data_IF_880985692448
#
_entry.id   IF_880985692448
#
_cell.length_a   1.000
_cell.length_b   1.000
_cell.length_c   1.000
_cell.angle_alpha   90.00
_cell.angle_beta   90.00
_cell.angle_gamma   90.00
#
_symmetry.space_group_name_H-M   'P 1'
#
loop_
_entity.id
_entity.type
_entity.pdbx_description
1 polymer ?
#
# COMPACT_ATOMS: atom_id res chain seq x y z
N UNK A 1 44.67 -29.37 24.08
CA UNK A 1 43.45 -28.74 24.56
C UNK A 1 42.01 -28.49 23.65
N UNK A 2 41.10 -29.27 24.50
CA UNK A 2 39.97 -29.42 23.58
C UNK A 2 39.44 -28.08 23.64
N UNK A 3 39.34 -27.43 22.65
CA UNK A 3 38.49 -25.86 21.67
C UNK A 3 37.40 -25.95 22.80
N UNK A 4 36.99 -25.22 23.44
CA UNK A 4 36.11 -24.67 24.29
C UNK A 4 35.55 -23.59 23.79
N UNK A 5 34.27 -23.47 22.63
CA UNK A 5 34.00 -22.26 21.76
C UNK A 5 32.72 -22.66 20.98
N UNK A 6 32.40 -21.83 20.67
CA UNK A 6 30.89 -21.72 19.50
C UNK A 6 31.76 -22.27 18.33
N UNK A 7 33.15 -21.68 18.14
CA UNK A 7 33.49 -22.82 16.21
C UNK A 7 33.74 -23.88 17.09
N UNK A 8 33.82 -24.83 17.87
CA UNK A 8 34.15 -26.02 17.85
C UNK A 8 32.54 -26.80 17.53
N UNK A 9 31.40 -26.15 17.49
CA UNK A 9 30.48 -26.67 17.35
C UNK A 9 30.61 -27.25 15.39
N UNK A 10 30.08 -28.79 15.15
CA UNK A 10 30.02 -29.09 13.80
C UNK A 10 29.16 -27.94 12.92
N UNK A 11 29.55 -27.58 11.56
CA UNK A 11 28.89 -26.31 10.62
C UNK A 11 27.27 -26.32 10.73
N UNK A 12 26.75 -27.87 10.56
CA UNK A 12 25.57 -28.02 10.47
C UNK A 12 24.72 -27.68 11.63
N UNK A 13 25.25 -27.46 13.09
CA UNK A 13 24.89 -26.86 13.97
C UNK A 13 24.60 -25.27 14.02
N UNK A 14 26.22 -24.92 13.56
CA UNK A 14 26.20 -23.33 13.40
C UNK A 14 25.25 -22.94 12.10
N UNK A 15 25.39 -23.27 11.21
CA UNK A 15 24.07 -22.96 10.28
C UNK A 15 22.35 -22.82 11.11
N UNK A 16 22.09 -23.07 12.26
CA UNK A 16 20.60 -23.52 12.34
C UNK A 16 20.65 -21.91 13.25
N UNK A 17 21.84 -21.43 13.76
CA UNK A 17 21.83 -20.11 14.99
C UNK A 17 21.34 -19.37 14.54
N UNK A 18 21.20 -19.12 13.02
CA UNK A 18 20.15 -17.41 13.08
C UNK A 18 18.78 -17.71 13.43
N UNK A 19 18.19 -18.94 13.61
CA UNK A 19 16.80 -18.76 13.88
C UNK A 19 17.16 -18.65 15.87
N UNK A 20 17.70 -18.98 16.53
CA UNK A 20 17.92 -18.61 17.77
C UNK A 20 18.19 -17.04 18.03
N UNK A 21 18.78 -16.00 17.02
CA UNK A 21 19.21 -15.58 17.52
C UNK A 21 17.43 -14.05 17.89
N UNK A 22 17.93 -13.03 18.42
CA UNK A 22 16.55 -12.13 18.98
C UNK A 22 16.54 -11.20 18.32
N UNK A 23 17.23 -10.72 17.61
CA UNK A 23 17.12 -9.64 16.85
C UNK A 23 18.11 -9.68 15.45
N UNK A 24 18.14 -8.22 14.73
CA UNK A 24 18.53 -8.42 13.40
C UNK A 24 20.11 -7.43 13.64
N UNK A 25 20.51 -7.22 14.73
CA UNK A 25 21.42 -6.73 15.33
C UNK A 25 22.40 -7.32 15.65
N UNK A 26 21.98 -8.53 16.61
CA UNK A 26 22.63 -10.04 16.89
C UNK A 26 23.56 -10.61 15.86
N UNK A 27 22.80 -10.89 14.82
CA UNK A 27 23.00 -11.49 13.54
C UNK A 27 24.30 -10.65 12.85
N UNK A 28 23.79 -9.21 12.85
CA UNK A 28 25.11 -8.73 12.39
C UNK A 28 26.26 -8.72 13.20
N UNK A 29 25.87 -8.46 14.17
CA UNK A 29 27.65 -8.65 15.33
C UNK A 29 28.24 -10.25 14.79
N UNK A 30 27.46 -11.03 15.04
CA UNK A 30 27.88 -12.62 14.78
C UNK A 30 28.37 -12.48 13.92
N UNK A 31 27.72 -12.05 12.76
CA UNK A 31 28.65 -12.58 10.93
C UNK A 31 29.96 -11.56 10.95
N UNK A 32 30.13 -10.43 11.87
CA UNK A 32 30.89 -9.70 11.76
C UNK A 32 32.42 -10.53 12.33
N UNK A 33 31.65 -11.33 13.31
CA UNK A 33 32.74 -12.08 13.97
C UNK A 33 33.69 -12.48 13.67
N UNK A 34 33.98 -13.58 12.45
CA UNK A 34 35.20 -14.64 11.77
C UNK A 34 34.17 -14.70 10.81
N UNK A 35 35.29 -15.49 9.60
CA UNK A 35 34.74 -15.95 8.48
C UNK A 35 34.27 -16.84 8.93
N UNK A 36 33.66 -17.98 9.21
CA UNK A 36 33.07 -19.38 9.77
C UNK A 36 31.87 -18.63 10.10
N UNK A 37 31.49 -18.02 11.00
CA UNK A 37 30.20 -17.04 11.46
C UNK A 37 29.44 -16.92 10.45
N UNK A 38 30.22 -16.18 9.54
CA UNK A 38 29.75 -14.98 8.54
C UNK A 38 28.85 -15.91 7.49
N UNK A 39 30.03 -16.92 7.21
CA UNK A 39 29.21 -18.18 6.15
C UNK A 39 28.34 -18.72 6.78
N UNK A 40 28.04 -19.24 8.05
CA UNK A 40 26.97 -19.99 8.44
C UNK A 40 25.91 -18.97 8.82
N UNK A 41 25.96 -17.98 9.15
CA UNK A 41 24.93 -16.65 8.78
C UNK A 41 24.26 -16.38 8.07
N UNK A 42 25.30 -16.78 6.57
CA UNK A 42 24.37 -16.23 5.21
C UNK A 42 23.64 -17.45 4.38
N UNK A 43 23.47 -18.28 5.32
CA UNK A 43 22.54 -19.64 5.19
C UNK A 43 20.60 -19.02 5.56
N UNK A 44 20.99 -17.99 6.53
CA UNK A 44 19.59 -17.57 7.38
C UNK A 44 19.00 -17.49 6.04
N UNK A 45 17.51 -17.76 6.34
CA UNK A 45 16.61 -17.96 5.29
C UNK A 45 15.52 -16.33 5.03
N UNK A 46 15.15 -15.88 4.24
CA UNK A 46 14.85 -14.70 3.93
C UNK A 46 13.53 -14.38 5.33
N UNK A 47 13.03 -15.13 5.67
CA UNK A 47 11.87 -15.59 6.73
C UNK A 47 12.93 -15.49 7.79
N UNK A 48 13.81 -15.88 8.84
CA UNK A 48 14.54 -15.50 9.46
C UNK A 48 14.92 -14.12 9.83
N UNK A 49 15.36 -13.17 8.34
CA UNK A 49 15.91 -11.97 8.21
C UNK A 49 14.87 -11.12 8.60
N UNK A 50 13.86 -11.31 8.01
CA UNK A 50 12.64 -10.80 8.22
C UNK A 50 11.86 -10.71 9.70
N UNK A 51 11.99 -12.12 10.42
CA UNK A 51 11.99 -12.25 12.25
C UNK A 51 13.01 -11.35 12.80
N UNK A 52 14.40 -11.52 12.39
CA UNK A 52 15.34 -10.74 13.08
C UNK A 52 14.55 -9.39 12.67
N UNK A 53 14.86 -8.60 11.61
CA UNK A 53 14.10 -7.50 11.59
C UNK A 53 13.01 -6.75 11.89
N UNK A 54 11.95 -7.73 12.05
CA UNK A 54 11.01 -7.47 12.59
C UNK A 54 11.15 -6.84 14.30
N UNK A 55 11.73 -7.85 14.67
CA UNK A 55 11.70 -7.70 15.84
C UNK A 55 12.99 -6.59 16.50
N UNK A 56 13.08 -5.95 15.74
CA UNK A 56 13.83 -3.94 15.76
C UNK A 56 13.33 -3.26 15.38
N UNK A 57 12.33 -3.52 14.63
CA UNK A 57 11.33 -2.53 13.89
C UNK A 57 11.34 -1.45 14.06
N UNK A 58 11.42 -0.75 15.69
CA UNK A 58 10.87 0.45 16.26
C UNK A 58 12.34 1.19 16.41
N UNK A 59 13.30 0.47 16.27
CA UNK A 59 14.96 1.13 16.10
C UNK A 59 15.08 1.15 14.76
N UNK A 60 14.90 0.02 14.26
CA UNK A 60 15.75 1.04 12.69
C UNK A 60 14.72 0.44 11.36
N UNK A 61 13.94 0.37 11.82
CA UNK A 61 12.96 -0.12 10.27
C UNK A 61 11.33 1.04 10.59
N UNK A 62 12.05 2.45 10.56
CA UNK A 62 10.77 3.66 10.96
C UNK A 62 10.30 3.84 9.31
N UNK A 63 9.25 4.16 9.14
CA UNK A 63 8.28 4.03 10.26
C UNK A 63 7.81 2.50 10.69
N UNK A 64 7.49 2.36 11.99
CA UNK A 64 6.89 1.05 12.22
C UNK A 64 5.60 0.95 12.99
N UNK A 65 5.08 -0.21 11.74
CA UNK A 65 5.71 -1.57 11.66
C UNK A 65 5.29 -0.88 9.72
N UNK A 66 5.43 0.10 9.24
CA UNK A 66 4.87 0.13 7.82
C UNK A 66 5.95 0.07 6.93
N UNK A 67 7.28 0.20 7.47
CA UNK A 67 8.19 0.02 6.18
C UNK A 67 8.46 -1.17 5.95
N UNK A 68 8.42 -2.21 7.26
CA UNK A 68 8.45 -3.93 6.40
C UNK A 68 7.17 -4.42 6.05
N UNK A 69 6.59 -3.84 6.82
CA UNK A 69 4.76 -4.34 6.32
C UNK A 69 5.18 -4.46 4.66
N UNK A 70 5.19 -2.88 3.80
CA UNK A 70 5.42 -2.56 3.02
C UNK A 70 6.58 -3.13 2.19
N UNK A 71 7.48 -3.70 2.43
CA UNK A 71 8.45 -4.26 2.20
C UNK A 71 8.08 -6.16 1.64
N UNK A 72 7.12 -6.28 2.31
CA UNK A 72 6.79 -7.71 2.12
C UNK A 72 5.39 -8.20 1.90
N UNK A 73 4.70 -7.09 1.41
CA UNK A 73 3.03 -6.89 1.27
C UNK A 73 3.15 -7.40 -0.21
N UNK A 74 3.66 -7.33 -0.88
CA UNK A 74 3.90 -7.98 -2.41
C UNK A 74 3.79 -9.84 -2.26
N UNK A 75 4.95 -10.38 -1.22
CA UNK A 75 4.66 -11.82 -1.14
C UNK A 75 3.43 -12.11 -0.54
N UNK A 76 2.98 -11.49 0.82
CA UNK A 76 1.91 -11.60 1.43
C UNK A 76 0.68 -11.65 0.55
N UNK A 77 0.44 -10.95 -0.55
CA UNK A 77 -0.47 -10.67 -1.24
C UNK A 77 -0.70 -12.11 -1.93
N UNK A 78 0.53 -12.23 -2.75
CA UNK A 78 1.05 -13.00 -3.64
C UNK A 78 0.94 -14.51 -3.05
N UNK A 79 0.67 -15.09 -1.75
CA UNK A 79 0.46 -16.01 -0.31
C UNK A 79 -0.75 -16.18 -0.65
N UNK A 80 -1.63 -14.89 -0.33
CA UNK A 80 -3.12 -14.56 -0.26
C UNK A 80 -4.19 -15.28 -1.49
N UNK A 81 -3.77 -15.22 -2.66
CA UNK A 81 -4.19 -15.48 -3.98
C UNK A 81 -3.67 -16.93 -3.87
N UNK A 82 -3.17 -17.85 -3.51
CA UNK A 82 -3.06 -18.86 -3.09
C UNK A 82 -4.26 -19.73 -3.25
N UNK A 83 -5.32 -19.31 -2.50
CA UNK A 83 -6.54 -20.28 -2.02
C UNK A 83 -7.24 -19.17 -1.04
N UNK A 84 -9.10 -19.50 -1.03
CA UNK A 84 -9.53 -18.56 -0.33
C UNK A 84 -9.29 -18.39 1.50
N UNK A 85 -9.08 -19.86 1.81
CA UNK A 85 -8.29 -19.87 2.91
C UNK A 85 -7.30 -19.14 3.50
N UNK A 86 -6.61 -18.35 2.75
CA UNK A 86 -4.96 -17.73 2.87
C UNK A 86 -5.69 -16.40 2.82
N UNK A 87 -6.35 -16.01 2.01
CA UNK A 87 -7.44 -14.66 1.90
C UNK A 87 -8.16 -14.89 3.35
N UNK A 88 -8.72 -15.33 3.47
CA UNK A 88 -9.46 -15.49 4.83
C UNK A 88 -8.89 -15.04 5.93
N UNK A 89 -7.78 -15.59 5.83
CA UNK A 89 -6.64 -15.29 6.90
C UNK A 89 -6.06 -14.16 6.82
N UNK A 90 -5.46 -13.70 5.89
CA UNK A 90 -5.09 -12.28 5.78
C UNK A 90 -6.59 -10.89 6.34
N UNK A 91 -7.20 -11.54 5.81
CA UNK A 91 -8.90 -10.35 6.10
C UNK A 91 -9.21 -10.46 7.21
N UNK A 92 -8.67 -11.28 8.22
CA UNK A 92 -8.78 -11.40 9.38
C UNK A 92 -7.87 -10.68 10.47
N UNK A 93 -6.29 -11.10 9.88
CA UNK A 93 -5.53 -9.97 10.34
C UNK A 93 -5.29 -8.60 9.90
N UNK A 94 -5.77 -8.24 8.87
CA UNK A 94 -6.26 -6.85 8.77
C UNK A 94 -7.02 -6.48 9.50
N UNK A 95 -8.23 -6.72 9.98
CA UNK A 95 -8.57 -6.29 11.50
C UNK A 95 -7.62 -6.16 12.95
N UNK A 96 -6.39 -6.64 12.59
CA UNK A 96 -5.66 -6.05 14.02
C UNK A 96 -4.32 -4.87 13.47
N UNK A 97 -4.69 -4.02 12.50
CA UNK A 97 -4.29 -2.75 11.52
C UNK A 97 -2.70 -3.58 11.39
N UNK A 98 -1.89 -2.81 11.01
CA UNK A 98 -0.40 -2.84 10.59
C UNK A 98 0.79 -4.05 11.46
N UNK A 99 0.18 -3.66 12.76
CA UNK A 99 0.70 -5.20 13.85
C UNK A 99 0.30 -6.67 13.24
N UNK A 100 -1.32 -6.76 13.03
CA UNK A 100 -1.36 -7.88 12.43
C UNK A 100 -1.07 -8.56 10.66
N UNK A 101 -1.03 -7.36 10.04
CA UNK A 101 -0.08 -7.20 9.00
C UNK A 101 1.53 -7.76 9.36
N UNK A 102 2.21 -7.46 9.89
CA UNK A 102 3.84 -7.35 10.00
C UNK A 102 3.43 -9.00 10.96
N UNK A 103 2.75 -9.46 11.58
CA UNK A 103 2.70 -10.70 12.11
C UNK A 103 2.16 -12.11 11.13
N UNK A 104 1.55 -11.76 10.27
CA UNK A 104 1.34 -12.48 9.37
C UNK A 104 2.53 -12.81 8.49
N UNK A 105 2.80 -11.77 7.86
CA UNK A 105 4.19 -11.68 7.19
C UNK A 105 5.46 -12.60 7.91
N UNK A 106 5.76 -12.17 8.63
CA UNK A 106 6.50 -12.77 10.33
C UNK A 106 5.82 -14.94 10.15
N UNK A 107 5.06 -14.89 10.18
CA UNK A 107 4.41 -15.98 10.40
C UNK A 107 4.36 -17.10 8.94
N UNK A 108 4.68 -16.10 7.74
CA UNK A 108 4.31 -17.26 6.71
C UNK A 108 5.80 -17.28 6.36
N UNK A 109 6.10 -18.43 6.09
CA UNK A 109 7.21 -18.66 5.33
C UNK A 109 7.69 -18.55 4.00
N UNK A 110 6.76 -18.06 3.35
CA UNK A 110 6.95 -17.31 1.71
C UNK A 110 7.36 -15.79 1.73
N UNK A 111 6.90 -15.11 3.06
CA UNK A 111 6.88 -13.52 3.01
C UNK A 111 9.06 -13.77 3.92
N UNK A 112 9.83 -12.86 3.21
CA UNK A 112 10.94 -12.44 3.90
C UNK A 112 11.62 -11.24 3.27
N UNK A 113 12.62 -11.18 3.98
CA UNK A 113 13.89 -10.14 3.68
C UNK A 113 15.24 -10.88 3.72
N UNK A 114 15.87 -10.45 2.25
CA UNK A 114 17.12 -10.42 2.13
C UNK A 114 18.14 -9.60 3.03
N UNK A 115 19.62 -9.59 3.48
CA UNK A 115 19.96 -8.00 3.57
C UNK A 115 20.30 -7.37 1.98
N UNK A 116 19.95 -7.58 1.21
CA UNK A 116 20.46 -7.21 0.23
C UNK A 116 18.96 -6.26 -0.43
N UNK A 117 18.15 -6.94 0.29
CA UNK A 117 17.01 -5.97 0.33
C UNK A 117 16.71 -5.12 1.10
N UNK A 118 17.21 -5.57 2.33
CA UNK A 118 17.27 -4.39 3.29
C UNK A 118 18.23 -2.84 2.91
N UNK A 119 19.49 -3.35 2.14
CA UNK A 119 20.15 -2.41 1.80
C UNK A 119 19.47 -1.44 0.59
N UNK A 120 18.72 -2.19 0.10
CA UNK A 120 18.19 -1.56 -1.33
C UNK A 120 16.72 -0.45 -1.06
N UNK A 121 16.40 -1.05 0.19
CA UNK A 121 15.25 -0.49 0.76
C UNK A 121 15.55 0.69 1.63
N UNK A 122 17.28 0.78 2.20
CA UNK A 122 17.17 2.13 3.15
C UNK A 122 17.92 3.14 1.67
N UNK A 123 18.69 2.27 0.70
CA UNK A 123 19.24 3.02 -0.59
C UNK A 123 17.68 4.34 -0.75
N UNK A 124 16.52 3.50 -1.01
CA UNK A 124 15.40 4.00 -1.53
C UNK A 124 14.70 4.98 -0.75
N UNK A 125 14.99 5.01 0.85
CA UNK A 125 14.52 5.64 1.38
C UNK A 125 14.64 7.41 0.98
N UNK A 126 16.31 7.45 0.44
CA UNK A 126 16.94 8.88 0.00
C UNK A 126 16.50 9.19 -1.65
N UNK A 127 16.25 7.89 -2.15
CA UNK A 127 16.46 8.25 -3.44
C UNK A 127 14.50 8.24 -4.17
N UNK A 128 13.37 7.93 -3.63
CA UNK A 128 12.12 7.87 -3.40
C UNK A 128 11.53 8.17 -2.86
N UNK A 129 11.40 7.60 -1.12
CA UNK A 129 10.42 7.44 -0.35
C UNK A 129 10.26 9.03 0.93
N UNK A 130 11.56 9.48 1.09
CA UNK A 130 11.44 10.83 1.02
C UNK A 130 11.33 12.19 0.48
N UNK A 131 11.72 11.99 -0.79
CA UNK A 131 11.09 12.59 -1.70
C UNK A 131 9.50 13.10 -2.42
N UNK A 132 9.02 11.28 -2.31
CA UNK A 132 7.02 11.11 -2.14
C UNK A 132 7.06 11.54 -1.29
N UNK A 133 7.43 11.47 0.25
CA UNK A 133 7.01 11.98 1.45
C UNK A 133 6.93 13.69 1.38
N UNK A 134 8.02 14.45 0.67
CA UNK A 134 7.95 15.69 0.50
C UNK A 134 6.60 16.25 -0.44
N UNK A 135 6.04 15.44 -1.30
CA UNK A 135 4.85 15.88 -1.83
C UNK A 135 3.92 15.43 -1.34
N UNK A 136 3.99 14.34 -0.31
CA UNK A 136 2.38 14.04 0.21
C UNK A 136 2.74 15.51 1.32
N UNK A 137 3.79 16.08 1.48
CA UNK A 137 3.43 16.75 2.94
C UNK A 137 2.59 18.11 2.30
N UNK A 138 3.48 18.69 1.08
CA UNK A 138 2.80 19.96 0.36
C UNK A 138 1.51 19.69 -0.22
N UNK A 139 0.63 18.42 -0.27
CA UNK A 139 -0.88 17.83 -0.05
C UNK A 139 -1.57 17.87 1.25
N UNK A 140 -1.15 17.11 2.28
CA UNK A 140 -2.24 16.95 3.76
C UNK A 140 -1.25 16.81 4.87
N UNK A 141 0.02 17.91 4.19
CA UNK A 141 0.94 17.87 6.02
C UNK A 141 1.31 18.92 6.18
N UNK A 142 2.61 19.28 7.18
CA UNK A 142 2.71 20.42 7.72
C UNK A 142 3.19 21.53 6.66
N UNK A 143 3.81 21.34 5.48
CA UNK A 143 3.77 22.32 4.32
C UNK A 143 2.91 22.82 3.55
N UNK A 144 1.80 21.79 3.49
CA UNK A 144 0.73 22.35 2.80
C UNK A 144 0.12 23.63 3.63
N UNK A 145 0.31 23.37 4.80
CA UNK A 145 -0.85 24.38 5.84
C UNK A 145 0.02 25.94 5.83
N UNK A 146 1.29 25.80 5.75
CA UNK A 146 2.19 26.59 5.86
C UNK A 146 2.53 27.49 4.82
N UNK A 147 1.22 27.27 3.46
CA UNK A 147 1.59 28.13 2.48
C UNK A 147 0.48 29.37 2.92
N UNK A 148 1.42 30.61 2.05
CA UNK A 148 0.95 31.65 2.08
C UNK A 148 -0.53 31.54 1.69
N UNK A 149 -1.57 32.88 3.09
CA UNK A 149 -2.77 33.16 2.78
C UNK A 149 -3.58 31.66 2.55
N UNK A 150 -2.98 30.34 3.03
CA UNK A 150 -3.89 29.19 2.84
C UNK A 150 -4.98 29.15 2.97
N UNK A 151 -5.94 29.96 3.84
CA UNK A 151 -7.48 29.87 3.94
C UNK A 151 -8.19 30.77 3.14
N UNK A 152 -7.03 31.83 2.31
CA UNK A 152 -7.32 33.19 1.60
C UNK A 152 -7.11 33.42 0.13
N UNK A 153 -6.87 31.90 -0.55
CA UNK A 153 -6.80 31.39 -2.09
C UNK A 153 -5.18 31.61 -1.91
N UNK A 154 -4.36 31.01 -1.23
CA UNK A 154 -3.45 30.59 -1.41
C UNK A 154 -3.26 29.29 -2.11
N UNK A 155 -4.13 28.68 -1.46
CA UNK A 155 -4.22 27.25 -1.94
C UNK A 155 -5.75 27.25 -2.62
N UNK A 156 -5.56 26.35 -3.58
CA UNK A 156 -6.97 26.04 -4.83
C UNK A 156 -8.20 25.16 -3.78
N UNK A 157 -7.49 23.68 -3.24
CA UNK A 157 -7.95 23.26 -2.84
C UNK A 157 -7.49 23.09 -1.19
N UNK A 158 -8.09 24.25 -0.41
CA UNK A 158 -7.76 24.95 1.13
C UNK A 158 -8.69 23.82 2.07
N UNK A 159 -8.60 22.95 2.55
CA UNK A 159 -9.21 21.89 3.95
C UNK A 159 -8.45 21.43 5.05
N UNK A 160 -9.81 21.26 5.86
CA UNK A 160 -8.96 20.46 7.25
C UNK A 160 -8.57 19.11 7.57
N UNK A 161 -7.32 18.63 6.76
CA UNK A 161 -6.94 17.14 6.67
C UNK A 161 -5.75 17.84 7.46
N UNK A 162 -5.37 16.64 8.57
CA UNK A 162 -4.46 16.28 8.82
C UNK A 162 -3.68 14.88 8.81
N UNK A 163 -2.65 14.76 8.71
CA UNK A 163 -1.97 13.04 8.31
C UNK A 163 -0.58 13.38 8.15
N UNK A 164 0.32 12.03 8.93
CA UNK A 164 1.47 11.89 8.75
C UNK A 164 1.73 11.69 7.39
N UNK A 165 3.11 12.55 6.87
CA UNK A 165 2.92 11.88 5.53
C UNK A 165 3.76 10.92 5.04
N UNK A 166 4.96 10.64 6.07
CA UNK A 166 5.40 9.42 6.31
C UNK A 166 4.29 8.53 6.19
N UNK A 167 3.28 8.39 7.11
CA UNK A 167 2.86 7.17 7.31
C UNK A 167 1.94 7.22 5.88
N UNK A 168 1.12 7.90 5.30
CA UNK A 168 0.48 7.74 4.41
C UNK A 168 1.04 7.63 3.25
N UNK A 169 2.13 7.53 2.80
CA UNK A 169 3.52 6.73 1.86
C UNK A 169 3.02 5.26 2.02
N UNK A 170 2.93 5.03 3.58
CA UNK A 170 2.80 3.37 3.66
C UNK A 170 1.74 3.00 3.45
N UNK A 171 0.47 3.93 3.40
CA UNK A 171 -0.45 3.40 2.91
C UNK A 171 -1.03 3.34 1.72
N UNK A 172 -0.12 4.13 0.77
CA UNK A 172 -0.51 3.91 -0.45
C UNK A 172 0.38 2.67 -1.59
N UNK A 173 1.61 2.84 -0.59
CA UNK A 173 2.50 1.44 -1.24
C UNK A 173 2.04 0.53 -1.33
N UNK A 174 1.48 0.17 0.33
CA UNK A 174 1.31 -1.26 0.73
C UNK A 174 0.10 -1.97 -0.09
N UNK A 175 -1.06 -0.68 -0.38
CA UNK A 175 -2.17 -0.91 -0.74
C UNK A 175 -1.03 -1.60 -2.58
N UNK A 176 -0.43 -0.83 -3.32
CA UNK A 176 0.01 -1.41 -3.99
C UNK A 176 0.70 -2.71 -4.34
N UNK A 177 1.31 -2.93 -3.50
CA UNK A 177 2.36 -4.08 -3.29
C UNK A 177 0.75 -5.10 -2.57
N UNK A 178 0.26 -5.11 -2.31
CA UNK A 178 -0.83 -5.90 -1.97
C UNK A 178 -1.39 -6.66 -3.31
N UNK A 179 -2.14 -5.23 -3.78
CA UNK A 179 -3.39 -5.42 -4.69
C UNK A 179 -2.83 -5.35 -6.18
N UNK A 180 -1.78 -4.35 -6.21
CA UNK A 180 -1.56 -4.25 -7.46
C UNK A 180 -1.30 -6.25 -8.82
N UNK A 181 -1.15 -6.98 -8.14
CA UNK A 181 -0.67 -8.48 -9.36
C UNK A 181 -1.93 -8.30 -9.76
N UNK A 182 -3.16 -7.80 -9.14
CA UNK A 182 -4.71 -8.32 -9.44
C UNK A 182 -4.54 -7.29 -11.17
N UNK A 183 -4.25 -6.35 -11.23
CA UNK A 183 -3.85 -5.13 -12.18
C UNK A 183 -3.59 -5.72 -13.44
N UNK A 184 -2.49 -6.80 -13.09
CA UNK A 184 -1.65 -7.62 -14.19
C UNK A 184 -2.98 -8.63 -15.11
N UNK A 185 -3.95 -9.48 -13.82
CA UNK A 185 -4.52 -10.52 -14.84
C UNK A 185 -5.82 -9.54 -15.31
N UNK A 186 -5.97 -8.43 -15.16
CA UNK A 186 -6.93 -7.38 -15.83
C UNK A 186 -6.68 -7.27 -16.97
N UNK A 187 -5.18 -6.67 -16.94
CA UNK A 187 -4.38 -6.47 -18.47
C UNK A 187 -4.33 -7.11 -19.22
N UNK A 188 -4.11 -8.67 -18.59
CA UNK A 188 -3.63 -9.73 -19.42
C UNK A 188 -4.69 -10.42 -20.37
N UNK A 189 -6.18 -10.10 -20.06
CA UNK A 189 -7.47 -10.65 -19.68
C UNK A 189 -7.41 -12.19 -19.17
N UNK A 190 -6.73 -12.58 -17.88
CA UNK A 190 -7.12 -13.77 -17.56
C UNK A 190 -8.38 -13.95 -16.62
N UNK A 191 -9.25 -14.68 -16.93
CA UNK A 191 -10.44 -14.63 -16.21
C UNK A 191 -10.39 -15.83 -15.01
N UNK A 192 -9.30 -16.53 -15.39
CA UNK A 192 -8.54 -17.61 -14.42
C UNK A 192 -8.02 -17.61 -13.03
N UNK A 193 -7.13 -16.30 -13.07
CA UNK A 193 -6.27 -15.51 -12.47
C UNK A 193 -7.27 -15.09 -11.36
N UNK A 194 -6.76 -16.31 -9.84
CA UNK A 194 -7.09 -15.99 -8.70
C UNK A 194 -6.90 -14.39 -8.08
N UNK A 195 -8.06 -13.48 -7.86
CA UNK A 195 -7.86 -12.06 -7.43
C UNK A 195 -8.42 -11.96 -6.02
N UNK A 196 -7.67 -11.08 -5.24
CA UNK A 196 -8.21 -10.94 -4.28
C UNK A 196 -9.50 -10.25 -4.16
N UNK A 197 -10.48 -10.29 -3.12
CA UNK A 197 -11.81 -9.84 -3.29
C UNK A 197 -11.90 -8.31 -2.90
N UNK A 198 -12.89 -7.87 -3.67
CA UNK A 198 -13.42 -6.40 -2.93
C UNK A 198 -13.26 -6.23 -1.59
N UNK A 199 -13.77 -7.27 -0.67
CA UNK A 199 -14.42 -7.53 0.69
C UNK A 199 -12.81 -7.28 1.65
N UNK A 200 -11.98 -7.89 0.91
CA UNK A 200 -10.37 -8.27 1.49
C UNK A 200 -9.59 -6.50 1.62
N UNK A 201 -9.78 -5.32 0.20
CA UNK A 201 -9.38 -4.81 -0.39
C UNK A 201 -9.92 -3.42 0.92
N UNK A 202 -11.52 -3.31 1.01
CA UNK A 202 -11.93 -2.53 2.19
C UNK A 202 -12.15 -3.09 3.09
N UNK A 203 -11.31 -4.35 3.75
CA UNK A 203 -10.80 -4.83 5.14
C UNK A 203 -9.35 -3.54 5.31
N UNK A 204 -8.87 -3.92 4.28
CA UNK A 204 -7.39 -3.45 4.30
C UNK A 204 -7.42 -1.87 4.52
N UNK A 205 -8.48 -0.87 3.84
CA UNK A 205 -8.66 0.54 3.80
C UNK A 205 -9.29 0.74 5.17
N UNK A 206 -10.51 0.10 5.98
CA UNK A 206 -10.67 0.26 7.07
C UNK A 206 -9.74 0.17 8.44
N UNK A 207 -8.97 -0.80 8.44
CA UNK A 207 -7.97 -1.14 9.62
C UNK A 207 -6.43 -0.64 9.17
N UNK A 208 -6.09 -0.97 7.88
CA UNK A 208 -4.51 -0.32 8.08
C UNK A 208 -4.92 0.84 6.99
N UNK A 209 -5.50 1.91 7.01
CA UNK A 209 -5.75 3.28 6.42
C UNK A 209 -7.01 3.57 7.31
N UNK A 210 -6.95 3.90 9.02
CA UNK A 210 -7.82 4.01 9.48
C UNK A 210 -7.93 5.48 9.63
N UNK A 211 -9.55 5.79 9.47
CA UNK A 211 -10.34 7.06 9.71
C UNK A 211 -11.37 7.75 10.37
N UNK A 212 -11.32 8.27 10.98
CA UNK A 212 -12.16 8.65 11.92
C UNK A 212 -13.90 8.86 11.44
N UNK A 213 -13.54 9.04 10.07
CA UNK A 213 -15.21 8.99 9.63
C UNK A 213 -15.18 7.34 8.62
N UNK A 214 -14.51 6.80 8.92
CA UNK A 214 -15.16 5.10 8.90
C UNK A 214 -15.45 4.86 9.66
N UNK A 215 -15.24 5.23 11.28
CA UNK A 215 -16.12 5.02 12.76
C UNK A 215 -17.00 5.74 12.60
N UNK A 216 -17.72 6.57 12.10
CA UNK A 216 -18.74 7.42 12.09
C UNK A 216 -20.18 6.49 12.24
N UNK A 217 -21.00 6.44 13.11
CA UNK A 217 -22.36 5.93 13.09
C UNK A 217 -23.04 6.02 12.34
N UNK A 218 -23.59 5.66 10.98
CA UNK A 218 -24.23 5.81 9.60
C UNK A 218 -25.40 5.95 9.99
N UNK A 219 -26.66 5.13 11.17
CA UNK A 219 -27.68 4.85 11.79
C UNK A 219 -28.20 6.12 12.11
N UNK A 220 -28.00 7.24 12.20
CA UNK A 220 -28.07 8.78 12.01
C UNK A 220 -29.40 9.32 10.95
N UNK A 221 -29.37 8.36 10.26
CA UNK A 221 -30.52 8.64 8.88
C UNK A 221 -31.08 7.52 8.50
N UNK A 222 -31.65 6.53 9.63
CA UNK A 222 -32.33 5.51 9.35
C UNK A 222 -32.11 5.01 7.97
N UNK A 223 -30.67 4.59 7.48
CA UNK A 223 -30.49 4.03 6.29
C UNK A 223 -29.79 2.58 6.70
N UNK A 224 -29.90 1.37 6.02
CA UNK A 224 -29.24 0.26 6.23
C UNK A 224 -28.12 0.18 5.95
N UNK A 225 -26.72 0.37 6.88
CA UNK A 225 -25.19 -0.08 6.51
C UNK A 225 -25.40 -1.16 5.40
N UNK A 226 -24.30 -0.86 4.36
CA UNK A 226 -23.91 -2.15 3.38
C UNK A 226 -22.78 -2.51 4.18
N UNK A 227 -22.87 -4.02 4.67
CA UNK A 227 -22.29 -5.60 5.80
C UNK A 227 -20.46 -4.85 5.43
N UNK A 228 -20.29 -4.41 4.03
CA UNK A 228 -19.12 -4.11 3.66
C UNK A 228 -18.21 -3.17 4.68
N UNK A 229 -19.41 -1.97 4.50
CA UNK A 229 -19.03 -0.78 5.44
C UNK A 229 -18.21 -1.16 7.28
N UNK A 230 -19.22 -2.32 6.96
CA UNK A 230 -19.03 -2.21 8.69
C UNK A 230 -18.02 -2.40 9.47
N UNK A 231 -17.41 -1.98 10.78
CA UNK A 231 -16.20 -2.03 11.42
C UNK A 231 -16.77 -2.81 12.70
N UNK A 232 -15.76 -3.60 13.14
CA UNK A 232 -15.53 -4.40 14.37
C UNK A 232 -14.69 -3.55 15.48
N UNK A 233 -15.53 -3.14 16.55
CA UNK A 233 -14.10 -2.60 17.75
C UNK A 233 -13.44 -3.53 18.33
N UNK A 234 -11.91 -3.08 17.03
CA UNK A 234 -10.96 -4.13 17.21
C UNK A 234 -9.44 -3.57 16.51
N UNK A 235 -8.13 -3.39 16.67
CA UNK A 235 -6.89 -3.02 16.17
C UNK A 235 -7.30 -1.12 16.59
N UNK A 236 -7.04 -0.34 15.05
CA UNK A 236 -6.92 1.06 15.56
C UNK A 236 -8.85 1.38 16.04
N UNK A 237 -9.55 0.76 15.96
CA UNK A 237 -10.81 1.27 16.47
C UNK A 237 -11.33 0.16 17.76
N UNK A 238 -10.51 -0.29 18.67
CA UNK A 238 -10.52 -0.79 20.10
C UNK A 238 -11.06 0.14 20.51
N UNK A 239 -11.41 -0.54 21.78
CA UNK A 239 -11.71 0.70 22.87
C UNK A 239 -10.20 1.00 24.02
N UNK A 240 -10.14 1.65 23.65
CA UNK A 240 -9.05 2.83 24.64
C UNK A 240 -7.79 2.68 23.40
N UNK A 241 -7.48 2.41 22.52
CA UNK A 241 -7.07 2.83 20.81
C UNK A 241 -6.64 3.82 21.03
N UNK A 242 -5.49 4.65 20.58
CA UNK A 242 -5.29 5.73 20.12
C UNK A 242 -6.31 6.56 18.94
N UNK A 243 -6.49 8.17 19.19
CA UNK A 243 -7.55 8.65 17.65
C UNK A 243 -7.01 8.42 16.94
N UNK A 244 -7.88 7.80 16.21
CA UNK A 244 -7.84 7.74 14.46
C UNK A 244 -7.63 9.09 13.96
N UNK A 245 -6.84 9.14 13.04
CA UNK A 245 -6.68 10.43 12.31
C UNK A 245 -7.08 10.97 11.17
N UNK A 246 -6.85 11.06 9.88
CA UNK A 246 -7.52 11.71 8.44
C UNK A 246 -6.62 10.32 7.88
N UNK A 247 -6.77 9.48 7.70
CA UNK A 247 -5.47 9.00 6.97
C UNK A 247 -6.00 8.88 5.64
N UNK A 248 -6.69 8.10 5.47
CA UNK A 248 -8.04 7.92 4.39
C UNK A 248 -8.25 9.07 3.41
N UNK A 249 -9.51 9.86 4.46
CA UNK A 249 -9.45 11.52 4.01
C UNK A 249 -8.32 12.00 3.17
N UNK A 250 -7.09 11.72 3.82
CA UNK A 250 -5.69 12.31 3.21
C UNK A 250 -5.40 11.90 2.27
N UNK A 251 -5.42 10.65 1.78
CA UNK A 251 -5.02 9.45 0.47
C UNK A 251 -6.03 10.46 -0.29
N UNK A 252 -7.68 10.00 -0.36
CA UNK A 252 -7.93 10.38 -1.22
C UNK A 252 -7.90 12.27 -1.75
N UNK A 253 -7.63 12.74 -0.87
CA UNK A 253 -7.33 14.16 -1.58
C UNK A 253 -5.93 14.18 -2.17
N UNK A 254 -5.11 13.46 -1.69
CA UNK A 254 -3.58 13.18 -2.21
C UNK A 254 -3.92 13.30 -3.56
N UNK A 255 -4.49 11.72 -4.08
CA UNK A 255 -4.82 11.84 -5.30
C UNK A 255 -5.74 12.27 -5.94
N UNK A 256 -6.42 13.34 -5.64
CA UNK A 256 -6.78 14.40 -6.36
C UNK A 256 -6.40 16.07 -6.14
N UNK A 257 -5.13 15.98 -5.69
CA UNK A 257 -4.97 17.19 -5.73
C UNK A 257 -3.71 18.18 -7.24
N UNK A 258 -4.13 19.11 -7.03
CA UNK A 258 -3.19 19.23 -8.14
C UNK A 258 -1.77 19.59 -7.87
N UNK A 259 -1.16 19.28 -7.04
CA UNK A 259 0.45 18.97 -6.43
C UNK A 259 0.60 17.61 -7.05
N UNK A 260 -0.29 16.57 -6.90
CA UNK A 260 -0.34 15.33 -7.20
C UNK A 260 0.07 14.90 -8.66
N UNK A 261 -1.47 14.97 -9.09
CA UNK A 261 -1.38 15.15 -10.52
C UNK A 261 -0.13 14.83 -11.56
N UNK A 262 -0.34 16.09 -11.65
CA UNK A 262 1.23 16.76 -12.24
C UNK A 262 2.22 15.85 -12.45
N UNK A 263 2.39 15.22 -11.64
CA UNK A 263 3.99 14.51 -11.62
C UNK A 263 3.51 13.19 -12.74
N UNK A 264 2.14 12.45 -12.32
CA UNK A 264 1.70 11.42 -13.31
C UNK A 264 1.88 12.03 -14.71
N UNK A 265 1.10 13.00 -14.65
CA UNK A 265 0.68 13.58 -15.95
C UNK A 265 1.62 13.43 -16.44
N UNK A 266 3.17 14.24 -16.27
CA UNK A 266 4.50 14.37 -16.67
C UNK A 266 4.90 12.97 -17.38
N UNK A 267 5.24 11.77 -16.84
CA UNK A 267 5.19 10.44 -17.16
C UNK A 267 4.38 10.19 -18.25
N UNK A 268 3.06 10.48 -18.48
CA UNK A 268 2.37 9.46 -18.88
C UNK A 268 2.44 10.11 -20.44
N UNK A 269 2.52 11.62 -20.14
CA UNK A 269 2.90 12.31 -21.62
C UNK A 269 4.21 11.64 -22.29
N UNK A 270 4.98 11.27 -21.19
CA UNK A 270 6.66 10.16 -22.17
C UNK A 270 6.15 9.03 -22.83
N UNK A 271 5.12 8.21 -21.77
CA UNK A 271 4.57 7.31 -22.48
C UNK A 271 3.82 7.25 -23.82
N UNK A 272 2.74 8.19 -23.71
CA UNK A 272 1.50 8.48 -25.10
C UNK A 272 0.95 9.13 -24.26
N UNK A 273 0.11 9.24 -25.42
CA UNK A 273 -1.56 10.46 -25.17
C UNK A 273 -2.21 9.46 -24.45
N UNK A 274 -2.76 10.24 -23.63
CA UNK A 274 -3.84 10.37 -22.15
C UNK A 274 -5.19 9.97 -23.45
N UNK A 275 -6.22 9.00 -22.77
CA UNK A 275 -7.62 8.17 -23.57
C UNK A 275 -8.46 9.63 -23.38
N UNK A 276 -7.95 10.67 -22.53
CA UNK A 276 -9.22 11.74 -22.49
C UNK A 276 -8.08 13.32 -22.52
N UNK A 277 -8.55 14.46 -23.05
CA UNK A 277 -7.86 15.33 -22.70
C UNK A 277 -8.46 16.53 -21.50
N UNK A 278 -9.46 15.17 -21.20
CA UNK A 278 -9.98 16.68 -19.83
C UNK A 278 -9.27 15.98 -18.74
N UNK A 279 -9.28 16.28 -17.48
CA UNK A 279 -9.16 15.99 -16.28
C UNK A 279 -10.32 15.02 -15.59
N UNK A 280 -9.70 13.48 -15.01
CA UNK A 280 -10.83 12.83 -14.57
C UNK A 280 -11.54 13.78 -13.04
N UNK A 281 -12.45 13.53 -12.48
CA UNK A 281 -13.00 13.89 -11.67
C UNK A 281 -14.10 13.20 -11.29
N UNK A 282 -13.82 11.83 -10.56
CA UNK A 282 -14.99 10.94 -10.31
C UNK A 282 -15.75 10.67 -9.43
N UNK A 283 -15.58 12.10 -8.43
CA UNK A 283 -16.75 12.71 -7.35
C UNK A 283 -16.64 11.92 -6.15
N UNK A 284 -17.54 12.19 -5.35
CA UNK A 284 -17.92 11.40 -4.19
C UNK A 284 -18.92 10.26 -4.60
N UNK A 285 -19.71 10.07 -5.17
CA UNK A 285 -20.41 9.80 -5.49
C UNK A 285 -20.60 8.60 -6.96
N UNK A 286 -20.90 7.63 -7.14
CA UNK A 286 -21.00 6.52 -8.24
C UNK A 286 -22.37 8.03 -8.85
N UNK A 287 -21.48 8.21 -10.36
CA UNK A 287 -22.25 8.55 -11.24
C UNK A 287 -22.10 7.28 -12.92
N UNK A 288 -23.18 7.14 -13.05
CA UNK A 288 -23.39 5.91 -14.02
C UNK A 288 -23.09 6.61 -15.60
N UNK A 289 -22.99 7.56 -15.58
CA UNK A 289 -22.96 8.49 -17.11
C UNK A 289 -20.89 8.38 -17.04
N UNK A 290 -20.41 7.82 -15.87
CA UNK A 290 -18.90 8.05 -15.99
C UNK A 290 -18.38 6.04 -16.11
N UNK A 291 -19.44 4.96 -16.21
CA UNK A 291 -18.91 4.18 -16.18
C UNK A 291 -19.71 3.39 -18.26
N UNK A 292 -19.34 2.59 -17.98
CA UNK A 292 -19.56 1.52 -19.51
C UNK A 292 -19.22 2.29 -20.33
N UNK A 293 -18.99 1.10 -21.23
CA UNK A 293 -18.37 0.81 -22.78
C UNK A 293 -18.00 1.71 -23.94
N UNK A 294 -19.34 3.02 -23.82
CA UNK A 294 -19.48 4.23 -24.82
C UNK A 294 -18.67 5.48 -24.18
N UNK A 295 -17.86 5.27 -23.21
CA UNK A 295 -17.14 6.43 -22.50
C UNK A 295 -15.34 6.23 -22.85
N UNK A 296 -14.13 6.70 -23.04
CA UNK A 296 -12.69 6.61 -22.82
C UNK A 296 -12.61 6.58 -21.32
N UNK A 297 -13.45 7.25 -20.72
CA UNK A 297 -13.39 8.03 -19.08
C UNK A 297 -12.86 6.22 -17.72
N UNK A 298 -13.44 5.44 -18.58
CA UNK A 298 -12.58 4.23 -17.60
C UNK A 298 -11.27 3.87 -18.05
N UNK A 299 -11.03 3.79 -19.24
CA UNK A 299 -9.42 3.51 -19.68
C UNK A 299 -8.49 4.56 -18.96
N UNK A 300 -8.70 5.83 -19.23
CA UNK A 300 -7.89 6.97 -18.36
C UNK A 300 -7.54 6.47 -16.91
N UNK A 301 -8.88 6.14 -16.30
CA UNK A 301 -8.98 6.00 -14.75
C UNK A 301 -8.40 4.19 -14.64
N UNK A 302 -8.27 3.75 -15.24
CA UNK A 302 -7.53 2.08 -15.53
C UNK A 302 -5.81 2.58 -15.09
N UNK A 303 -5.70 3.23 -16.67
CA UNK A 303 -4.62 3.63 -16.89
C UNK A 303 -3.50 4.55 -15.62
N UNK A 304 -4.07 5.61 -15.09
CA UNK A 304 -3.99 6.39 -13.92
C UNK A 304 -3.97 5.44 -12.44
N UNK A 305 -4.99 4.66 -12.52
CA UNK A 305 -4.81 3.72 -11.26
C UNK A 305 -3.45 2.67 -11.37
N UNK A 306 -4.03 2.29 -12.25
CA UNK A 306 -2.76 0.93 -12.65
C UNK A 306 -1.28 2.01 -12.29
N UNK A 307 -0.96 2.97 -12.60
CA UNK A 307 0.40 3.72 -12.16
C UNK A 307 0.55 3.57 -10.88
N UNK A 308 -0.26 4.50 -9.92
CA UNK A 308 -0.30 4.96 -8.44
C UNK A 308 -0.44 3.18 -7.93
N UNK A 309 -0.94 2.72 -7.86
CA UNK A 309 -0.91 0.94 -7.38
C UNK A 309 0.64 0.24 -8.02
N UNK A 310 1.66 0.33 -7.68
CA UNK A 310 3.08 0.03 -8.28
C UNK A 310 3.93 -0.13 -7.04
N UNK A 311 3.28 0.07 -5.88
CA UNK A 311 3.74 -0.37 -4.35
C UNK A 311 4.99 0.44 -4.72
N UNK A 312 6.27 0.32 -3.71
CA UNK A 312 7.36 1.23 -3.07
C UNK A 312 8.48 1.36 -3.99
N UNK A 313 8.51 0.67 -4.89
CA UNK A 313 9.30 0.78 -6.68
C UNK A 313 8.72 2.08 -7.46
N UNK A 314 7.26 1.78 -7.60
CA UNK A 314 6.73 2.16 -8.26
C UNK A 314 6.21 3.46 -8.15
N UNK A 315 6.48 3.71 -7.30
CA UNK A 315 6.50 5.40 -6.53
C UNK A 315 7.95 5.87 -7.13
N UNK A 316 8.78 5.49 -7.60
CA UNK A 316 9.78 5.61 -8.47
C UNK A 316 9.30 6.79 -9.34
N UNK A 317 8.11 6.39 -9.89
CA UNK A 317 7.61 7.21 -11.31
C UNK A 317 7.28 8.74 -10.79
N UNK A 318 7.12 9.15 -9.81
CA UNK A 318 7.16 10.44 -9.68
C UNK A 318 8.43 11.48 -9.49
N UNK A 319 9.51 10.71 -9.87
CA UNK A 319 10.25 11.23 -9.55
C UNK A 319 11.67 11.40 -11.29
N UNK A 320 11.32 12.87 -11.33
CA UNK A 320 11.96 12.47 -12.43
C UNK A 320 13.76 12.19 -13.25
N UNK A 321 14.04 11.90 -12.07
CA UNK A 321 15.85 11.48 -12.50
C UNK A 321 15.31 9.71 -12.59
N UNK A 322 14.21 9.02 -11.81
CA UNK A 322 13.67 7.62 -11.95
C UNK A 322 13.03 7.58 -13.11
N UNK A 323 12.24 8.24 -13.58
CA UNK A 323 11.60 7.91 -14.93
C UNK A 323 11.34 6.74 -15.95
N UNK A 324 12.69 7.19 -16.64
CA UNK A 324 13.11 6.56 -17.91
C UNK A 324 12.84 5.24 -18.05
N UNK A 325 13.01 4.37 -16.75
CA UNK A 325 13.35 2.86 -16.94
C UNK A 325 11.77 2.48 -16.55
N UNK A 326 11.00 3.81 -16.32
CA UNK A 326 9.38 3.18 -16.35
C UNK A 326 8.76 3.40 -17.80
N UNK A 327 9.36 4.54 -18.93
CA UNK A 327 8.44 4.40 -19.67
C UNK A 327 7.86 3.75 -20.69
N UNK A 328 8.93 1.87 -21.12
CA UNK A 328 8.47 1.06 -21.82
C UNK A 328 7.59 0.31 -20.97
N UNK A 329 7.43 0.28 -19.56
CA UNK A 329 6.39 -0.61 -18.86
C UNK A 329 4.83 0.34 -18.83
N UNK A 330 4.97 1.93 -18.75
CA UNK A 330 4.06 2.60 -18.99
C UNK A 330 3.26 2.52 -20.24
N UNK A 331 3.92 2.24 -21.60
CA UNK A 331 3.58 2.37 -22.84
C UNK A 331 2.89 0.53 -22.93
N UNK A 332 3.52 -0.55 -22.17
CA UNK A 332 2.81 -1.96 -22.37
C UNK A 332 1.61 -1.95 -21.79
N UNK A 333 1.11 -0.94 -20.54
CA UNK A 333 0.29 -1.11 -19.86
C UNK A 333 -0.82 -0.11 -20.52
N UNK A 334 -0.50 1.36 -21.09
CA UNK A 334 -1.46 1.44 -22.01
C UNK A 334 -1.62 0.84 -23.46
N UNK A 335 -1.15 0.37 -24.02
CA UNK A 335 -1.32 -0.82 -24.94
C UNK A 335 -2.31 -2.05 -24.68
N UNK A 336 -2.01 -2.33 -23.07
CA UNK A 336 -2.90 -3.32 -23.27
C UNK A 336 -4.44 -2.65 -22.75
N UNK A 337 -4.28 -1.88 -22.15
CA UNK A 337 -5.39 -1.24 -21.60
C UNK A 337 -6.18 -0.83 -22.87
N UNK A 338 -5.37 -0.42 -24.06
CA UNK A 338 -6.41 0.10 -25.03
C UNK A 338 -6.99 -1.22 -26.44
N UNK A 339 -6.53 -2.23 -25.93
CA UNK A 339 -6.90 -3.41 -26.18
C UNK A 339 -8.57 -4.23 -25.65
N UNK A 340 -8.28 -3.25 -24.42
CA UNK A 340 -9.71 -4.38 -23.60
C UNK A 340 -10.95 -3.72 -24.07
N UNK A 341 -11.69 -4.87 -24.41
CA UNK A 341 -13.03 -4.32 -25.24
C UNK A 341 -14.24 -3.53 -24.41
N UNK A 342 -13.92 -3.75 -23.20
CA UNK A 342 -15.04 -3.08 -22.30
C UNK A 342 -14.36 -2.67 -21.35
N UNK A 343 -15.06 -1.97 -20.24
CA UNK A 343 -14.65 -2.02 -18.94
C UNK A 343 -14.67 -3.18 -17.90
N UNK A 344 -13.88 -3.11 -17.15
CA UNK A 344 -14.51 -4.27 -15.81
C UNK A 344 -14.86 -4.29 -15.06
N UNK A 345 -15.66 -5.33 -14.45
CA UNK A 345 -17.07 -5.19 -13.36
C UNK A 345 -16.97 -3.91 -12.71
N UNK A 346 -18.04 -3.07 -12.55
CA UNK A 346 -18.25 -2.39 -11.36
C UNK A 346 -18.47 -3.05 -10.02
N UNK A 347 -18.08 -2.68 -8.81
CA UNK A 347 -18.86 -3.73 -7.68
C UNK A 347 -19.68 -2.16 -7.17
N UNK A 348 -20.84 -2.46 -7.15
CA UNK A 348 -21.61 -1.64 -6.19
C UNK A 348 -21.47 -1.89 -4.23
N UNK A 349 -21.70 -0.49 -3.28
CA UNK A 349 -21.76 -0.94 -2.08
C UNK A 349 -22.50 0.28 -1.57
N UNK A 350 -23.65 0.37 -1.11
CA UNK A 350 -24.08 0.93 -0.62
C UNK A 350 -24.74 2.08 -1.85
N UNK A 351 -24.79 3.67 -1.87
CA UNK A 351 -24.57 4.81 -2.94
C UNK A 351 -23.21 4.47 -3.57
N UNK A 352 -21.99 3.91 -3.43
CA UNK A 352 -21.15 4.31 -4.13
C UNK A 352 -20.62 3.03 -4.74
N UNK A 353 -19.21 2.66 -5.69
CA UNK A 353 -19.20 1.88 -6.53
C UNK A 353 -17.42 1.68 -6.21
N UNK A 354 -17.28 0.54 -6.02
CA UNK A 354 -15.54 -0.19 -6.96
C UNK A 354 -15.27 -0.51 -7.82
N UNK A 355 -14.21 -1.29 -8.50
CA UNK A 355 -13.86 -2.01 -9.66
C UNK A 355 -13.67 -3.27 -9.29
N UNK A 356 -13.99 -4.80 -10.03
CA UNK A 356 -13.12 -5.90 -9.47
C UNK A 356 -11.99 -6.11 -9.51
N UNK A 357 -10.90 -5.21 -10.13
CA UNK A 357 -9.89 -4.80 -9.61
C UNK A 357 -9.60 -3.65 -8.89
N UNK A 358 -8.35 -3.92 -8.62
CA UNK A 358 -7.73 -2.56 -7.33
C UNK A 358 -8.19 -0.92 -7.16
N UNK A 359 -8.65 -0.90 -7.25
CA UNK A 359 -9.32 0.84 -7.51
C UNK A 359 -9.43 1.57 -6.13
N UNK A 360 -7.89 2.03 -6.30
CA UNK A 360 -7.78 2.82 -4.86
C UNK A 360 -8.79 3.68 -4.18
N UNK A 361 -9.06 5.09 -5.36
CA UNK A 361 -10.07 6.02 -4.72
C UNK A 361 -11.34 5.33 -4.64
N UNK A 362 -11.86 4.45 -5.20
CA UNK A 362 -13.15 3.77 -5.34
C UNK A 362 -13.40 3.33 -3.52
N UNK A 363 -12.04 2.58 -3.35
CA UNK A 363 -12.25 1.48 -2.05
C UNK A 363 -12.19 2.81 -1.06
N UNK A 364 -10.88 3.89 -0.94
CA UNK A 364 -10.55 4.56 -0.09
C UNK A 364 -12.53 5.32 0.24
N UNK A 365 -13.21 5.44 -0.78
CA UNK A 365 -14.19 6.65 -0.54
C UNK A 365 -15.37 5.50 -0.01
N UNK A 366 -15.51 4.42 -0.45
CA UNK A 366 -16.58 3.49 -0.31
C UNK A 366 -16.30 3.64 1.97
N UNK A 367 -14.93 3.46 2.12
CA UNK A 367 -14.46 3.53 4.19
C UNK A 367 -14.87 4.50 4.64
N UNK A 368 -15.22 5.93 3.80
CA UNK A 368 -15.44 6.78 4.72
C UNK A 368 -16.64 7.60 4.25
N UNK A 369 -17.39 6.43 4.60
CA UNK A 369 -19.00 7.32 4.13
C UNK A 369 -19.82 7.75 5.79
N UNK A 370 -18.99 8.17 6.64
CA UNK A 370 -18.95 9.10 7.49
C UNK A 370 -18.92 10.43 7.23
N UNK A 371 -17.82 10.57 6.45
CA UNK A 371 -17.70 11.65 5.94
C UNK A 371 -18.73 12.80 5.28
N UNK A 372 -19.70 12.28 4.13
CA UNK A 372 -20.15 12.87 3.14
C UNK A 372 -21.95 12.58 3.90
N UNK A 373 -22.28 13.12 3.87
CA UNK A 373 -23.97 12.89 4.05
C UNK A 373 -24.69 12.20 2.85
N UNK A 374 -25.79 10.96 3.00
CA UNK A 374 -26.21 10.28 2.26
C UNK A 374 -25.40 9.51 1.54
N UNK A 375 -24.15 8.91 1.96
CA UNK A 375 -23.19 7.95 1.22
C UNK A 375 -23.79 6.37 1.90
N UNK A 376 -24.35 6.31 2.76
CA UNK A 376 -24.69 5.01 3.40
C UNK A 376 -26.13 4.07 2.25
#
# INVERSE_FOLDING_TARGET
MSEKGLLSLPRDVLVLLPNFLHNIEDYMNLSSTCRTSRQCMSVATPNTILRLAAAQSRVFFRPSPHFLVAATARELGNWARECDANERELCRKLQDGWDGLLELAVSQARCGLTMERIRELHLMRFSVINPVTDVLDKCVGTQWYSTPNFWNGGVDDAYTIHSDPPTAVFHLATYGELFAPDLEAVLRQDDDARKLSVDTRLEYIKYCVPDWATDMDPTWAGQQLDPRRAIKRTGPYAEGAPGVGNNNLALTWVINSSRWKPHWKEIRAKAGPDFMEEELDDGWWYNPNLYGGGNPYWRQRLWQNTMICQGLEGLGMIRPGLQDRWIPKIKEWREKIAELEKEPPVIMVGRQATLDYPYLLGDLRICVSGYVPGTY
#
